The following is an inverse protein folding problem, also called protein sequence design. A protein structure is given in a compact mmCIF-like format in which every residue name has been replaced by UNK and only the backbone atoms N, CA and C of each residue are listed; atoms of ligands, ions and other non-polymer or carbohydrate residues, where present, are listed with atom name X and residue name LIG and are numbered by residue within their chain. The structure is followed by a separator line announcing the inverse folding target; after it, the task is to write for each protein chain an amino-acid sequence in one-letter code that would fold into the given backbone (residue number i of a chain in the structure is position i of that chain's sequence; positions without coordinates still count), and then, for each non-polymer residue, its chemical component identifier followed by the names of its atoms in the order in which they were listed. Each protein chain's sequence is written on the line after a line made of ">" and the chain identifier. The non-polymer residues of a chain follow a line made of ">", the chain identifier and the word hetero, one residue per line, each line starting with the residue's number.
data_IF_871011949243
#
_entry.id   IF_871011949243
#
_cell.length_a   1.000
_cell.length_b   1.000
_cell.length_c   1.000
_cell.angle_alpha   90.00
_cell.angle_beta   90.00
_cell.angle_gamma   90.00
#
_symmetry.space_group_name_H-M   'P 1'
#
loop_
_entity.id
_entity.type
_entity.pdbx_description
1 polymer ?
#
# COMPACT_ATOMS: atom_id res chain seq x y z
N UNK A 1 0.78 24.44 -7.98
CA UNK A 1 -0.49 25.42 -8.13
C UNK A 1 -0.75 26.49 -8.87
N UNK A 2 0.26 27.25 -8.41
CA UNK A 2 0.37 28.18 -9.16
C UNK A 2 -0.22 28.60 -11.01
N UNK A 3 0.56 27.22 -11.67
CA UNK A 3 0.25 27.47 -13.17
C UNK A 3 -1.20 26.91 -13.42
N UNK A 4 -1.91 26.13 -12.74
CA UNK A 4 -3.54 26.05 -12.70
C UNK A 4 -4.31 27.36 -13.25
N UNK A 5 -4.00 28.03 -11.81
CA UNK A 5 -4.25 29.51 -11.76
C UNK A 5 -4.20 30.72 -12.77
N UNK A 6 -3.30 30.21 -13.88
CA UNK A 6 -2.99 31.04 -14.54
C UNK A 6 -3.76 30.89 -15.75
N UNK A 7 -3.73 29.54 -16.34
CA UNK A 7 -4.53 29.04 -17.07
C UNK A 7 -6.35 29.17 -17.15
N UNK A 8 -6.39 29.21 -15.56
CA UNK A 8 -8.10 29.45 -15.49
C UNK A 8 -8.27 31.06 -15.44
N UNK A 9 -7.46 31.72 -15.63
CA UNK A 9 -7.09 33.62 -15.67
C UNK A 9 -7.26 33.85 -16.86
N UNK A 10 -6.23 33.66 -17.56
CA UNK A 10 -6.48 33.35 -19.59
C UNK A 10 -7.93 32.69 -19.60
N UNK A 11 -8.58 32.03 -19.09
CA UNK A 11 -9.68 31.37 -19.83
C UNK A 11 -11.17 32.86 -19.40
N UNK A 12 -10.58 33.07 -18.05
CA UNK A 12 -12.01 33.98 -17.82
C UNK A 12 -11.92 35.16 -18.36
N UNK A 13 -10.71 35.80 -18.58
CA UNK A 13 -10.85 37.37 -19.15
C UNK A 13 -11.01 37.32 -20.83
N UNK A 14 -11.38 36.33 -21.63
CA UNK A 14 -12.13 35.87 -22.81
C UNK A 14 -13.01 35.19 -23.61
N UNK A 15 -13.51 35.16 -22.36
CA UNK A 15 -14.81 33.74 -22.45
C UNK A 15 -16.23 34.88 -22.62
N UNK A 16 -16.52 34.59 -23.91
CA UNK A 16 -17.68 35.46 -24.56
C UNK A 16 -19.26 34.79 -24.54
N UNK A 17 -20.30 35.21 -24.51
CA UNK A 17 -21.23 34.39 -24.06
C UNK A 17 -21.45 33.77 -25.29
N UNK A 18 -21.52 33.64 -26.57
CA UNK A 18 -21.42 32.54 -27.16
C UNK A 18 -20.05 32.18 -28.12
N UNK A 19 -19.87 31.06 -28.00
CA UNK A 19 -18.64 29.96 -28.91
C UNK A 19 -18.98 29.71 -29.78
N UNK A 20 -17.97 30.26 -30.77
CA UNK A 20 -17.57 29.56 -32.33
C UNK A 20 -16.68 29.17 -32.80
N UNK A 21 -16.99 27.92 -33.17
CA UNK A 21 -15.33 26.53 -33.37
C UNK A 21 -14.25 27.42 -34.17
N UNK A 22 -14.64 28.31 -35.33
CA UNK A 22 -13.37 29.40 -35.79
C UNK A 22 -12.46 29.95 -34.99
N UNK A 23 -13.69 30.78 -34.30
CA UNK A 23 -12.88 31.92 -33.58
C UNK A 23 -11.95 31.15 -32.12
N UNK A 24 -12.38 30.02 -31.98
CA UNK A 24 -12.02 29.08 -30.55
C UNK A 24 -10.75 28.46 -31.03
N UNK A 25 -10.83 27.99 -32.16
CA UNK A 25 -9.81 27.06 -32.82
C UNK A 25 -8.58 28.28 -33.28
N UNK A 26 -8.73 29.13 -33.56
CA UNK A 26 -7.98 30.31 -33.96
C UNK A 26 -7.04 30.66 -32.51
N UNK A 27 -7.85 30.96 -31.74
CA UNK A 27 -7.71 31.36 -30.33
C UNK A 27 -6.68 30.27 -29.55
N UNK A 28 -7.08 28.75 -29.52
CA UNK A 28 -6.31 27.61 -29.51
C UNK A 28 -5.16 27.52 -30.58
N UNK A 29 -4.97 28.13 -31.47
CA UNK A 29 -3.52 28.09 -32.13
C UNK A 29 -2.58 29.29 -32.04
N UNK A 30 -3.64 30.67 -31.39
CA UNK A 30 -2.47 31.59 -30.97
C UNK A 30 -1.90 31.42 -29.97
N UNK A 31 -2.60 30.76 -28.81
CA UNK A 31 -2.39 29.68 -27.12
C UNK A 31 -1.05 29.23 -27.77
N UNK A 32 -1.56 28.47 -28.75
CA UNK A 32 -0.45 27.39 -28.93
C UNK A 32 0.71 27.56 -29.47
N UNK A 33 1.19 29.01 -30.44
CA UNK A 33 1.82 29.36 -30.83
C UNK A 33 2.23 30.44 -30.11
N UNK A 34 2.05 31.08 -28.91
CA UNK A 34 2.73 32.15 -28.04
C UNK A 34 3.57 31.52 -27.22
N UNK A 35 2.73 30.49 -26.46
CA UNK A 35 3.13 30.03 -25.18
C UNK A 35 3.85 28.79 -25.31
N UNK A 36 5.80 28.98 -25.31
CA UNK A 36 6.34 27.98 -25.27
C UNK A 36 5.97 27.09 -23.95
N UNK A 37 5.29 25.95 -24.07
CA UNK A 37 4.83 24.43 -23.64
C UNK A 37 6.33 24.29 -22.54
N UNK A 38 6.44 24.31 -21.55
CA UNK A 38 7.46 22.48 -21.40
C UNK A 38 6.37 21.65 -21.78
N UNK A 39 7.23 20.80 -22.05
CA UNK A 39 6.66 19.28 -22.56
C UNK A 39 6.53 18.49 -21.52
N UNK A 40 5.17 18.59 -20.62
CA UNK A 40 5.61 17.90 -19.32
C UNK A 40 5.93 16.74 -19.39
N UNK A 41 6.79 16.59 -19.55
CA UNK A 41 7.93 14.66 -19.54
C UNK A 41 7.87 14.90 -17.86
N UNK A 42 6.91 14.21 -17.24
CA UNK A 42 6.98 13.52 -15.73
C UNK A 42 6.13 12.83 -15.59
N UNK A 43 6.10 11.57 -16.23
CA UNK A 43 5.21 10.72 -15.81
C UNK A 43 5.85 8.98 -15.71
N UNK A 44 6.82 8.73 -16.71
CA UNK A 44 7.47 7.83 -17.03
C UNK A 44 7.88 6.65 -16.08
N UNK A 45 8.48 7.31 -15.45
CA UNK A 45 9.42 6.86 -14.21
C UNK A 45 8.74 7.05 -12.78
N UNK A 46 7.91 8.03 -12.69
CA UNK A 46 6.58 7.52 -11.22
C UNK A 46 5.87 6.75 -11.63
N UNK A 47 5.43 6.58 -12.72
CA UNK A 47 4.60 5.48 -13.31
C UNK A 47 5.32 4.66 -13.32
N UNK A 48 6.25 4.01 -13.41
CA UNK A 48 7.12 2.31 -13.71
C UNK A 48 7.63 2.50 -12.07
N UNK A 49 7.85 3.31 -11.33
CA UNK A 49 8.16 2.97 -9.75
C UNK A 49 6.61 2.57 -8.98
N UNK A 50 5.36 3.26 -9.48
CA UNK A 50 4.33 2.87 -8.83
C UNK A 50 3.75 1.73 -9.24
N UNK A 51 4.28 1.03 -10.10
CA UNK A 51 3.85 -0.49 -10.47
C UNK A 51 5.12 -1.37 -10.16
N UNK A 52 6.32 -1.00 -9.85
CA UNK A 52 6.62 -1.92 -9.04
C UNK A 52 6.62 -1.94 -7.92
N UNK A 53 6.15 -0.85 -6.94
CA UNK A 53 5.99 -0.80 -5.48
C UNK A 53 4.77 -2.03 -5.26
N UNK A 54 3.65 -1.38 -6.35
CA UNK A 54 2.64 -2.10 -6.36
C UNK A 54 3.13 -4.14 -6.66
N UNK A 55 3.88 -4.50 -7.20
CA UNK A 55 4.17 -5.51 -7.12
C UNK A 55 5.08 -6.18 -6.23
N UNK A 56 5.62 -5.18 -5.51
CA UNK A 56 6.53 -5.55 -4.02
C UNK A 56 5.51 -5.76 -3.32
N UNK A 57 4.89 -5.17 -3.18
CA UNK A 57 3.47 -5.00 -1.98
C UNK A 57 2.67 -6.61 -2.51
N UNK A 58 2.19 -6.63 -3.51
CA UNK A 58 1.53 -7.80 -3.47
C UNK A 58 2.87 -9.29 -3.59
N UNK A 59 4.01 -9.39 -3.42
CA UNK A 59 5.14 -10.23 -2.87
C UNK A 59 5.14 -10.78 -1.77
N UNK A 60 5.22 -9.10 -1.11
CA UNK A 60 5.53 -9.50 0.40
C UNK A 60 3.99 -9.93 0.94
N UNK A 61 2.97 -9.48 0.51
CA UNK A 61 1.63 -10.27 1.09
C UNK A 61 1.56 -11.30 0.89
N UNK A 62 1.94 -12.04 -0.15
CA UNK A 62 2.32 -13.62 -0.50
C UNK A 62 3.29 -14.47 0.75
N UNK A 63 4.46 -13.55 0.62
CA UNK A 63 5.18 -14.10 1.50
C UNK A 63 4.87 -13.84 3.09
N UNK A 64 3.57 -12.88 3.25
CA UNK A 64 3.60 -12.99 5.04
C UNK A 64 2.29 -14.36 5.05
N UNK A 65 1.11 -14.29 3.88
CA UNK A 65 0.84 -15.21 4.28
C UNK A 65 0.60 -16.57 4.24
N UNK A 66 1.73 -16.94 3.14
CA UNK A 66 2.67 -17.87 3.78
C UNK A 66 3.51 -18.05 4.36
N UNK A 67 4.17 -17.22 5.30
CA UNK A 67 5.06 -17.36 6.65
C UNK A 67 3.93 -17.41 8.00
N UNK A 68 2.61 -17.07 7.71
CA UNK A 68 1.74 -17.23 8.82
C UNK A 68 1.14 -18.98 8.94
N UNK A 69 0.41 -19.43 7.34
CA UNK A 69 0.51 -20.74 7.26
C UNK A 69 1.25 -21.70 7.75
N UNK A 70 3.03 -21.50 7.59
CA UNK A 70 4.19 -22.28 7.88
C UNK A 70 4.36 -22.39 9.43
N UNK A 71 4.12 -20.96 10.17
CA UNK A 71 3.79 -20.39 11.67
C UNK A 71 2.77 -21.79 12.16
N UNK A 72 1.58 -21.88 11.18
CA UNK A 72 0.65 -22.26 12.39
C UNK A 72 0.60 -24.12 12.14
N UNK A 73 0.76 -24.22 10.76
CA UNK A 73 1.69 -25.90 10.53
C UNK A 73 2.71 -26.58 11.71
N UNK A 74 3.73 -25.70 11.88
CA UNK A 74 4.39 -25.81 12.83
C UNK A 74 4.10 -26.15 14.24
N UNK A 75 2.71 -24.76 14.52
CA UNK A 75 2.29 -24.75 16.20
C UNK A 75 1.32 -26.09 15.82
N UNK A 76 1.01 -26.34 15.27
CA UNK A 76 0.13 -27.81 15.11
C UNK A 76 0.64 -28.79 15.60
N UNK A 77 2.02 -29.11 14.96
CA UNK A 77 3.00 -30.11 15.27
C UNK A 77 3.23 -30.38 16.35
N UNK A 78 3.67 -29.29 17.03
CA UNK A 78 4.18 -29.04 18.57
C UNK A 78 3.06 -29.08 19.77
N UNK A 79 2.20 -28.42 19.58
CA UNK A 79 0.98 -27.47 20.13
C UNK A 79 -0.28 -27.82 19.61
N UNK A 80 -1.01 -29.00 19.29
CA UNK A 80 -2.36 -28.92 18.60
C UNK A 80 -3.33 -28.54 19.20
N UNK A 81 -3.33 -27.69 20.81
CA UNK A 81 -4.30 -27.73 20.87
C UNK A 81 -4.16 -25.98 21.40
N UNK A 82 -3.54 -25.29 20.65
CA UNK A 82 -2.71 -24.10 21.36
C UNK A 82 -3.50 -23.16 20.81
N UNK A 83 -4.39 -23.14 19.51
CA UNK A 83 -5.33 -22.68 18.95
C UNK A 83 -6.60 -22.47 19.95
N UNK A 84 -6.95 -23.46 20.26
CA UNK A 84 -8.06 -23.13 21.64
C UNK A 84 -7.84 -22.62 22.44
N UNK A 85 -6.53 -21.82 23.04
CA UNK A 85 -6.26 -22.01 24.45
C UNK A 85 -6.07 -20.06 24.15
N UNK A 86 -5.90 -19.46 22.97
CA UNK A 86 -5.55 -18.03 22.44
C UNK A 86 -6.81 -17.94 21.64
N UNK A 87 -7.41 -16.80 21.90
CA UNK A 87 -8.32 -16.67 20.51
C UNK A 87 -7.31 -15.55 19.37
N UNK A 88 -6.40 -14.94 19.69
CA UNK A 88 -5.44 -14.27 18.75
C UNK A 88 -3.97 -14.97 18.64
N UNK A 89 -3.40 -15.53 18.05
CA UNK A 89 -2.18 -16.54 18.18
C UNK A 89 -1.36 -15.52 18.05
N UNK A 90 -1.45 -14.30 17.33
CA UNK A 90 -0.20 -13.25 16.92
C UNK A 90 -0.34 -11.88 17.59
N UNK A 91 -1.26 -12.16 18.75
CA UNK A 91 -1.09 -11.42 19.82
C UNK A 91 0.21 -11.30 20.65
N UNK A 92 0.50 -10.65 21.15
CA UNK A 92 1.99 -10.22 22.04
C UNK A 92 1.99 -11.45 23.37
N UNK A 93 0.97 -11.77 23.62
CA UNK A 93 1.04 -12.47 24.55
C UNK A 93 1.41 -13.81 24.10
N UNK A 94 0.40 -14.72 23.25
CA UNK A 94 0.93 -16.03 22.61
C UNK A 94 2.37 -15.98 21.68
N UNK A 95 2.68 -14.74 21.07
CA UNK A 95 4.46 -14.99 20.79
C UNK A 95 4.99 -14.91 21.94
N UNK A 96 4.96 -13.86 22.86
CA UNK A 96 6.08 -13.72 23.97
C UNK A 96 5.95 -14.99 24.60
N UNK A 97 5.14 -15.87 24.50
CA UNK A 97 5.01 -16.80 25.48
C UNK A 97 5.79 -18.50 24.93
N UNK A 98 5.45 -18.55 23.30
CA UNK A 98 6.65 -19.20 22.09
C UNK A 98 7.55 -18.73 22.68
N UNK A 99 8.18 -17.52 22.58
CA UNK A 99 9.62 -17.26 22.65
C UNK A 99 9.90 -17.60 23.96
N UNK A 100 9.38 -17.72 25.30
CA UNK A 100 10.37 -18.11 26.71
C UNK A 100 9.99 -19.19 26.53
N UNK A 101 9.52 -20.51 25.75
CA UNK A 101 9.03 -21.60 25.81
C UNK A 101 9.57 -22.04 24.46
N UNK A 102 10.73 -22.70 24.34
CA UNK A 102 11.28 -22.82 23.13
C UNK A 102 10.73 -24.70 22.74
N UNK A 103 10.82 -25.35 23.78
CA UNK A 103 10.80 -26.96 23.59
C UNK A 103 9.77 -27.03 24.24
N UNK A 104 8.94 -28.03 23.59
CA UNK A 104 7.68 -29.03 24.25
C UNK A 104 7.83 -29.81 25.78
N UNK A 105 8.89 -29.94 25.93
CA UNK A 105 9.72 -30.60 27.24
C UNK A 105 9.64 -29.79 28.20
N UNK A 106 9.69 -28.26 28.18
CA UNK A 106 9.72 -27.57 29.25
C UNK A 106 8.19 -26.71 29.53
N UNK A 107 7.16 -26.74 28.71
CA UNK A 107 5.80 -26.62 29.28
C UNK A 107 4.65 -28.24 29.90
N UNK A 108 5.38 -28.88 29.51
CA UNK A 108 4.83 -30.39 30.17
C UNK A 108 5.46 -30.92 31.34
N UNK A 109 6.85 -29.98 31.66
CA UNK A 109 7.30 -29.80 33.21
C UNK A 109 6.74 -28.75 34.03
N UNK A 110 6.74 -27.27 33.67
CA UNK A 110 5.82 -26.30 33.85
C UNK A 110 4.23 -26.41 34.10
N UNK A 111 3.57 -27.62 33.99
CA UNK A 111 2.25 -27.77 33.70
C UNK A 111 2.56 -28.51 35.52
N UNK A 112 3.76 -29.36 35.48
CA UNK A 112 3.40 -29.96 36.54
C UNK A 112 4.26 -29.17 37.89
N UNK A 113 4.44 -28.17 37.84
CA UNK A 113 5.20 -27.33 39.16
C UNK A 113 4.11 -26.32 39.21
N UNK A 114 2.97 -25.85 38.86
CA UNK A 114 2.18 -24.76 39.18
C UNK A 114 0.62 -25.47 39.30
N UNK A 115 0.64 -27.16 39.59
CA UNK A 115 -1.27 -27.16 40.41
C UNK A 115 -0.48 -27.95 41.83
N UNK A 116 0.72 -27.55 42.70
CA UNK A 116 0.65 -27.61 44.39
C UNK A 116 1.16 -26.16 44.56
#
# INVERSE_FOLDING_TARGET
>A
MVWISQKVKAKKSSLRKVKTDAVDAYQLCELYYKEEFEVHKQSGIQLLNLRLLTRQFESITDMYVQAKLQFQAVLDQVFPDYRGIFGDLYSKIPLLSLKKFSTSEITIKAGEAKLL
#
